data_IF_955607506982
#
_entry.id   IF_955607506982
#
_cell.length_a   1.000
_cell.length_b   1.000
_cell.length_c   1.000
_cell.angle_alpha   90.00
_cell.angle_beta   90.00
_cell.angle_gamma   90.00
#
_symmetry.space_group_name_H-M   'P 1'
#
loop_
_entity.id
_entity.type
_entity.pdbx_description
1 polymer ?
2 non-polymer ?
3 non-polymer ?
4 water ?
#
# COMPACT_ATOMS: atom_id res chain seq x y z
N UNK A 1 -8.69 -1.92 22.24
CA UNK A 1 -7.27 -1.62 21.89
C UNK A 1 -6.75 -2.72 20.98
N UNK A 2 -5.85 -2.38 20.06
CA UNK A 2 -5.26 -3.45 19.20
C UNK A 2 -4.24 -4.16 20.09
N UNK A 3 -4.14 -5.49 20.07
CA UNK A 3 -3.16 -6.05 21.01
C UNK A 3 -1.76 -5.79 20.45
N UNK A 4 -0.76 -5.80 21.33
CA UNK A 4 0.62 -5.67 20.91
C UNK A 4 1.02 -6.74 19.94
N UNK A 5 0.37 -7.91 20.01
CA UNK A 5 0.74 -8.99 19.09
C UNK A 5 0.20 -8.71 17.68
N UNK A 6 -1.06 -8.28 17.63
CA UNK A 6 -1.71 -8.03 16.33
C UNK A 6 -1.00 -6.83 15.66
N UNK A 7 -0.67 -5.86 16.48
CA UNK A 7 0.07 -4.69 16.09
C UNK A 7 1.42 -5.04 15.50
N UNK A 8 2.12 -6.08 15.99
CA UNK A 8 3.37 -6.46 15.39
C UNK A 8 3.15 -7.10 14.03
N UNK A 9 2.12 -7.92 13.87
CA UNK A 9 1.85 -8.57 12.60
C UNK A 9 1.49 -7.51 11.54
N UNK A 10 0.67 -6.55 11.94
CA UNK A 10 0.31 -5.44 11.08
C UNK A 10 1.58 -4.70 10.65
N UNK A 11 2.46 -4.37 11.59
CA UNK A 11 3.62 -3.57 11.26
C UNK A 11 4.82 -4.31 10.74
N UNK A 12 4.93 -5.64 10.78
CA UNK A 12 6.18 -6.24 10.41
C UNK A 12 6.07 -7.51 9.61
N UNK A 13 4.83 -8.03 9.50
CA UNK A 13 4.73 -9.31 8.81
C UNK A 13 4.17 -9.12 7.39
N UNK A 14 4.86 -9.68 6.42
CA UNK A 14 4.34 -9.79 5.06
C UNK A 14 4.91 -11.06 4.42
N UNK A 15 4.28 -12.19 4.84
CA UNK A 15 4.77 -13.51 4.50
C UNK A 15 4.43 -13.90 3.07
N UNK A 16 5.44 -14.44 2.36
CA UNK A 16 5.27 -14.78 0.96
C UNK A 16 6.58 -14.78 0.17
N UNK A 17 6.52 -15.36 -1.02
CA UNK A 17 7.64 -15.56 -1.90
C UNK A 17 8.19 -14.32 -2.58
N UNK A 18 7.37 -13.43 -3.12
CA UNK A 18 7.83 -12.21 -3.77
C UNK A 18 6.86 -11.04 -3.60
N UNK A 19 6.87 -10.43 -2.42
CA UNK A 19 5.98 -9.34 -2.05
C UNK A 19 6.18 -8.02 -2.78
N UNK A 20 7.34 -7.77 -3.39
CA UNK A 20 7.54 -6.51 -4.11
C UNK A 20 7.17 -6.65 -5.59
N UNK A 21 6.41 -7.69 -5.93
CA UNK A 21 5.95 -7.94 -7.27
C UNK A 21 4.80 -7.05 -7.75
N UNK A 22 4.99 -6.59 -8.99
CA UNK A 22 4.07 -5.75 -9.73
C UNK A 22 2.61 -6.14 -9.53
N UNK A 23 2.36 -7.45 -9.55
CA UNK A 23 1.00 -7.94 -9.44
C UNK A 23 0.33 -7.54 -8.15
N UNK A 24 1.11 -7.13 -7.15
CA UNK A 24 0.56 -6.70 -5.88
C UNK A 24 0.15 -5.24 -5.79
N UNK A 25 0.38 -4.47 -6.86
CA UNK A 25 0.08 -3.04 -6.85
C UNK A 25 -1.32 -2.72 -6.37
N UNK A 26 -2.34 -3.35 -6.93
CA UNK A 26 -3.71 -2.98 -6.56
C UNK A 26 -4.01 -3.31 -5.11
N UNK A 27 -3.52 -4.49 -4.70
CA UNK A 27 -3.70 -4.94 -3.33
C UNK A 27 -3.20 -3.89 -2.36
N UNK A 28 -1.96 -3.43 -2.55
CA UNK A 28 -1.43 -2.42 -1.65
C UNK A 28 -2.06 -1.05 -1.84
N UNK A 29 -2.41 -0.68 -3.08
CA UNK A 29 -2.92 0.69 -3.29
C UNK A 29 -4.34 0.82 -2.81
N UNK A 30 -5.08 -0.25 -3.09
CA UNK A 30 -6.49 -0.25 -2.64
C UNK A 30 -6.48 -0.11 -1.13
N UNK A 31 -5.50 -0.77 -0.49
CA UNK A 31 -5.34 -0.72 0.96
C UNK A 31 -4.86 0.65 1.39
N UNK A 32 -3.79 1.17 0.78
CA UNK A 32 -3.29 2.49 1.15
C UNK A 32 -4.32 3.58 1.02
N UNK A 33 -5.11 3.56 -0.07
CA UNK A 33 -6.07 4.63 -0.34
C UNK A 33 -7.39 4.45 0.33
N UNK A 34 -7.49 3.43 1.18
CA UNK A 34 -8.64 3.24 2.06
C UNK A 34 -9.91 2.79 1.39
N UNK A 35 -9.82 1.97 0.37
CA UNK A 35 -11.01 1.44 -0.30
C UNK A 35 -11.20 -0.05 0.03
N UNK A 36 -10.50 -0.50 1.08
CA UNK A 36 -10.62 -1.82 1.64
C UNK A 36 -11.18 -1.77 3.08
N UNK A 37 -11.74 -0.65 3.52
CA UNK A 37 -12.25 -0.47 4.87
C UNK A 37 -13.76 -0.66 4.95
N UNK A 38 -14.20 -1.65 5.73
CA UNK A 38 -15.68 -1.75 5.85
C UNK A 38 -16.18 -2.68 4.77
N UNK A 39 -15.54 -2.62 3.60
CA UNK A 39 -15.92 -3.52 2.50
C UNK A 39 -14.85 -3.48 1.42
N UNK A 40 -14.78 -4.44 0.51
CA UNK A 40 -13.82 -4.33 -0.59
C UNK A 40 -14.50 -3.58 -1.75
N UNK A 41 -13.91 -2.49 -2.23
CA UNK A 41 -14.50 -1.83 -3.44
C UNK A 41 -14.22 -2.76 -4.61
N UNK A 42 -15.27 -3.17 -5.34
CA UNK A 42 -15.09 -4.13 -6.40
C UNK A 42 -14.18 -3.66 -7.54
N UNK A 43 -14.37 -2.41 -7.98
CA UNK A 43 -13.69 -1.92 -9.19
C UNK A 43 -13.14 -0.51 -8.94
N UNK A 44 -11.87 -0.30 -9.26
CA UNK A 44 -11.33 1.06 -9.13
C UNK A 44 -10.16 1.24 -10.08
N UNK A 45 -10.14 2.39 -10.78
CA UNK A 45 -9.05 2.67 -11.74
C UNK A 45 -8.11 3.74 -11.20
N UNK A 46 -6.78 3.47 -11.33
CA UNK A 46 -5.87 4.54 -10.94
C UNK A 46 -5.30 5.15 -12.24
N UNK A 47 -5.15 6.46 -12.27
CA UNK A 47 -4.60 7.18 -13.44
C UNK A 47 -3.20 7.71 -13.16
N UNK A 48 -2.21 7.49 -13.99
CA UNK A 48 -0.84 7.86 -13.78
C UNK A 48 -0.36 9.14 -14.48
N UNK A 49 -1.23 9.80 -15.21
CA UNK A 49 -0.99 11.08 -15.85
C UNK A 49 -1.02 12.17 -14.80
N UNK A 50 -0.46 13.35 -15.06
CA UNK A 50 -0.56 14.44 -14.12
C UNK A 50 -1.99 14.83 -13.76
N UNK A 51 -2.16 15.46 -12.61
CA UNK A 51 -3.45 15.95 -12.14
C UNK A 51 -4.01 16.98 -13.12
N UNK A 52 -3.06 17.73 -13.69
CA UNK A 52 -3.44 18.80 -14.63
C UNK A 52 -4.02 18.22 -15.90
N UNK A 53 -3.45 17.15 -16.43
CA UNK A 53 -4.04 16.48 -17.59
C UNK A 53 -5.42 15.92 -17.33
N UNK A 54 -5.61 15.44 -16.08
CA UNK A 54 -6.92 14.81 -15.76
C UNK A 54 -7.93 15.89 -15.50
N UNK A 55 -7.49 17.02 -14.91
CA UNK A 55 -8.53 18.06 -14.67
C UNK A 55 -9.00 18.65 -16.00
N UNK A 56 -8.12 18.61 -17.01
CA UNK A 56 -8.47 19.20 -18.30
C UNK A 56 -9.55 18.44 -19.02
N UNK A 57 -9.65 17.11 -18.76
CA UNK A 57 -10.72 16.32 -19.35
C UNK A 57 -12.08 16.93 -19.13
N UNK A 58 -12.29 17.65 -18.04
CA UNK A 58 -13.57 18.29 -17.77
C UNK A 58 -13.93 19.38 -18.79
N UNK A 59 -13.02 19.66 -19.72
CA UNK A 59 -13.24 20.61 -20.80
C UNK A 59 -13.23 19.95 -22.16
N UNK A 60 -13.22 18.63 -22.19
CA UNK A 60 -13.07 17.93 -23.47
C UNK A 60 -14.36 17.34 -23.94
N UNK A 61 -14.40 16.13 -24.45
CA UNK A 61 -15.62 15.68 -25.12
C UNK A 61 -16.75 15.26 -24.20
N UNK A 62 -17.86 15.99 -24.20
CA UNK A 62 -19.01 15.65 -23.36
C UNK A 62 -19.73 14.39 -23.81
N UNK A 63 -19.90 13.43 -22.91
CA UNK A 63 -20.58 12.16 -23.22
C UNK A 63 -21.58 11.85 -22.11
N UNK A 64 -22.50 10.94 -22.31
CA UNK A 64 -23.45 10.55 -21.25
C UNK A 64 -22.79 9.49 -20.38
N UNK A 65 -23.06 9.59 -19.06
CA UNK A 65 -22.50 8.58 -18.13
C UNK A 65 -23.19 7.23 -18.26
N UNK A 66 -22.55 6.11 -17.92
CA UNK A 66 -23.23 4.81 -17.94
C UNK A 66 -24.55 4.85 -17.17
N UNK A 67 -24.63 5.60 -16.08
CA UNK A 67 -25.83 5.63 -15.23
C UNK A 67 -26.85 6.65 -15.68
N UNK A 68 -26.57 7.27 -16.85
CA UNK A 68 -27.52 8.15 -17.53
C UNK A 68 -27.40 9.59 -17.19
N UNK A 69 -26.48 9.94 -16.30
CA UNK A 69 -26.25 11.34 -15.96
C UNK A 69 -25.44 11.98 -17.10
N UNK A 70 -25.42 13.30 -17.10
CA UNK A 70 -24.90 13.95 -18.34
C UNK A 70 -23.67 14.77 -18.12
N UNK A 71 -23.06 14.70 -16.94
CA UNK A 71 -21.86 15.45 -16.63
C UNK A 71 -20.59 14.66 -16.83
N UNK A 72 -20.53 13.75 -17.78
CA UNK A 72 -19.30 13.00 -18.01
C UNK A 72 -18.58 13.54 -19.26
N UNK A 73 -17.29 13.43 -19.27
CA UNK A 73 -16.38 13.90 -20.27
C UNK A 73 -15.37 12.83 -20.63
N UNK A 74 -15.15 12.61 -21.91
CA UNK A 74 -14.17 11.67 -22.37
C UNK A 74 -12.86 12.39 -22.71
N UNK A 75 -11.72 11.76 -22.47
CA UNK A 75 -10.44 12.38 -22.74
C UNK A 75 -10.08 12.32 -24.23
N UNK A 76 -9.43 13.38 -24.72
CA UNK A 76 -9.03 13.44 -26.13
C UNK A 76 -7.92 12.42 -26.40
N UNK A 77 -7.01 12.35 -25.44
CA UNK A 77 -5.85 11.47 -25.58
C UNK A 77 -6.03 10.22 -24.69
N UNK A 78 -5.28 9.18 -25.04
CA UNK A 78 -5.20 7.95 -24.26
C UNK A 78 -4.31 8.21 -23.03
N UNK A 79 -4.72 7.66 -21.87
CA UNK A 79 -3.90 7.89 -20.68
C UNK A 79 -3.37 6.58 -20.12
N UNK A 80 -2.26 6.66 -19.41
CA UNK A 80 -1.74 5.50 -18.67
C UNK A 80 -2.56 5.32 -17.36
N UNK A 81 -3.24 4.18 -17.31
CA UNK A 81 -4.08 3.84 -16.15
C UNK A 81 -3.80 2.41 -15.64
N UNK A 82 -4.27 2.17 -14.40
CA UNK A 82 -4.27 0.80 -13.88
C UNK A 82 -5.69 0.45 -13.36
N UNK A 83 -6.17 -0.71 -13.81
CA UNK A 83 -7.47 -1.20 -13.38
C UNK A 83 -7.30 -2.20 -12.21
N UNK A 84 -8.03 -1.95 -11.15
CA UNK A 84 -8.07 -2.82 -9.98
C UNK A 84 -9.48 -3.42 -9.84
N UNK A 85 -9.53 -4.72 -10.16
CA UNK A 85 -10.77 -5.48 -10.12
C UNK A 85 -10.68 -6.63 -9.08
N UNK A 86 -11.68 -6.68 -8.22
CA UNK A 86 -11.71 -7.68 -7.16
C UNK A 86 -11.74 -9.08 -7.73
N UNK A 87 -10.89 -9.97 -7.18
CA UNK A 87 -10.79 -11.32 -7.73
C UNK A 87 -11.84 -12.27 -7.17
N UNK A 88 -11.79 -13.51 -7.67
CA UNK A 88 -12.69 -14.59 -7.25
C UNK A 88 -12.60 -14.92 -5.77
N UNK A 89 -11.40 -15.18 -5.32
CA UNK A 89 -11.01 -15.50 -3.96
C UNK A 89 -11.16 -14.40 -2.95
N UNK A 90 -11.56 -13.19 -3.36
CA UNK A 90 -11.57 -12.03 -2.46
C UNK A 90 -12.76 -12.08 -1.53
N UNK A 91 -12.50 -11.85 -0.26
CA UNK A 91 -13.52 -11.97 0.80
C UNK A 91 -13.20 -11.01 1.91
N UNK A 92 -14.06 -10.02 2.20
CA UNK A 92 -13.72 -9.09 3.29
C UNK A 92 -13.39 -9.93 4.54
N UNK A 93 -12.33 -9.56 5.30
CA UNK A 93 -11.50 -8.43 4.89
C UNK A 93 -10.22 -8.86 4.22
N UNK A 94 -10.21 -10.02 3.58
CA UNK A 94 -9.06 -10.40 2.75
C UNK A 94 -9.40 -9.92 1.31
N UNK A 95 -9.25 -8.61 1.10
CA UNK A 95 -9.54 -8.01 -0.21
C UNK A 95 -8.42 -8.24 -1.22
N UNK A 96 -8.72 -8.89 -2.33
CA UNK A 96 -7.70 -9.18 -3.31
C UNK A 96 -8.13 -8.67 -4.70
N UNK A 97 -7.12 -8.27 -5.46
CA UNK A 97 -7.42 -7.57 -6.71
C UNK A 97 -6.50 -8.02 -7.82
N UNK A 98 -7.03 -8.08 -9.02
CA UNK A 98 -6.12 -8.30 -10.19
C UNK A 98 -5.65 -6.91 -10.64
N UNK A 99 -4.40 -6.78 -10.99
CA UNK A 99 -3.80 -5.55 -11.46
C UNK A 99 -3.69 -5.57 -12.99
N UNK A 100 -4.37 -4.62 -13.67
CA UNK A 100 -4.24 -4.51 -15.12
C UNK A 100 -3.77 -3.12 -15.56
N UNK A 101 -2.60 -3.01 -16.16
CA UNK A 101 -2.09 -1.75 -16.70
C UNK A 101 -2.37 -1.71 -18.22
N UNK A 102 -3.06 -0.65 -18.60
CA UNK A 102 -3.44 -0.30 -19.95
C UNK A 102 -3.32 1.22 -20.20
N UNK A 103 -3.31 1.54 -21.49
CA UNK A 103 -3.40 2.94 -21.95
C UNK A 103 -4.70 3.14 -22.71
N UNK A 104 -5.64 3.93 -22.21
CA UNK A 104 -6.92 4.05 -22.86
C UNK A 104 -7.50 5.44 -22.68
N UNK A 105 -8.60 5.75 -23.37
CA UNK A 105 -9.23 7.06 -23.07
C UNK A 105 -10.02 6.87 -21.78
N UNK A 106 -10.12 7.89 -20.94
CA UNK A 106 -10.90 7.78 -19.71
C UNK A 106 -12.15 8.63 -19.84
N UNK A 107 -13.18 8.25 -19.10
CA UNK A 107 -14.37 9.08 -18.95
C UNK A 107 -14.55 9.39 -17.48
N UNK A 108 -14.70 10.66 -17.10
CA UNK A 108 -14.85 11.05 -15.72
C UNK A 108 -16.13 11.85 -15.62
N UNK A 109 -16.77 11.93 -14.46
CA UNK A 109 -17.83 12.92 -14.29
C UNK A 109 -17.15 14.13 -13.64
N UNK A 110 -17.63 15.33 -13.87
CA UNK A 110 -17.03 16.55 -13.34
C UNK A 110 -18.08 17.38 -12.62
N UNK A 111 -17.68 18.15 -11.64
CA UNK A 111 -18.68 18.85 -10.83
C UNK A 111 -17.99 19.84 -9.91
N UNK A 112 -18.77 20.68 -9.28
CA UNK A 112 -18.31 21.76 -8.44
C UNK A 112 -17.97 23.02 -9.25
N UNK A 113 -17.48 24.02 -8.55
CA UNK A 113 -17.07 25.29 -9.16
C UNK A 113 -15.75 25.68 -8.50
N UNK A 114 -14.66 25.54 -9.23
CA UNK A 114 -14.63 25.08 -10.59
C UNK A 114 -14.78 23.59 -10.86
N UNK A 115 -15.32 23.25 -12.02
CA UNK A 115 -15.57 21.89 -12.41
C UNK A 115 -14.36 20.99 -12.47
N UNK A 116 -14.24 20.01 -11.57
CA UNK A 116 -13.14 19.04 -11.54
C UNK A 116 -13.67 17.61 -11.46
N UNK A 117 -12.80 16.62 -11.65
CA UNK A 117 -13.22 15.22 -11.65
C UNK A 117 -13.75 14.82 -10.29
N UNK A 118 -14.88 14.11 -10.29
CA UNK A 118 -15.48 13.68 -9.04
C UNK A 118 -15.88 12.22 -9.09
N UNK A 119 -15.60 11.56 -10.20
CA UNK A 119 -16.05 10.19 -10.40
C UNK A 119 -15.39 9.64 -11.65
N UNK A 120 -14.87 8.41 -11.60
CA UNK A 120 -14.36 7.70 -12.73
C UNK A 120 -15.47 6.85 -13.31
N UNK A 121 -15.92 7.08 -14.54
CA UNK A 121 -17.00 6.32 -15.14
C UNK A 121 -16.59 5.13 -15.95
N UNK A 122 -15.50 5.21 -16.73
CA UNK A 122 -15.15 4.10 -17.61
C UNK A 122 -13.92 4.42 -18.43
N UNK A 123 -13.43 3.49 -19.18
CA UNK A 123 -12.29 3.65 -20.08
C UNK A 123 -12.68 2.98 -21.40
N UNK A 124 -12.14 3.51 -22.52
CA UNK A 124 -12.49 2.95 -23.84
C UNK A 124 -11.26 2.82 -24.72
N UNK B 1 -15.23 16.87 6.76
CA UNK B 1 -16.00 16.19 5.64
C UNK B 1 -15.24 16.34 4.32
N UNK B 2 -14.90 15.21 3.72
CA UNK B 2 -14.07 15.15 2.52
C UNK B 2 -14.82 15.61 1.27
N UNK B 3 -14.21 16.54 0.53
CA UNK B 3 -14.85 17.03 -0.69
C UNK B 3 -14.79 15.91 -1.74
N UNK B 4 -15.79 15.96 -2.65
CA UNK B 4 -15.86 15.02 -3.76
C UNK B 4 -14.59 15.06 -4.61
N UNK B 5 -14.00 16.25 -4.71
CA UNK B 5 -12.77 16.43 -5.47
C UNK B 5 -11.57 15.77 -4.81
N UNK B 6 -11.37 16.05 -3.51
CA UNK B 6 -10.26 15.39 -2.81
C UNK B 6 -10.39 13.88 -2.81
N UNK B 7 -11.65 13.43 -2.63
CA UNK B 7 -11.96 12.00 -2.74
C UNK B 7 -11.54 11.42 -4.06
N UNK B 8 -11.87 12.12 -5.17
CA UNK B 8 -11.42 11.60 -6.47
C UNK B 8 -9.92 11.45 -6.52
N UNK B 9 -9.15 12.42 -6.05
CA UNK B 9 -7.71 12.33 -6.03
C UNK B 9 -7.22 11.17 -5.19
N UNK B 10 -7.77 11.07 -3.95
CA UNK B 10 -7.46 9.91 -3.12
C UNK B 10 -7.76 8.60 -3.79
N UNK B 11 -8.94 8.43 -4.39
CA UNK B 11 -9.29 7.17 -5.02
C UNK B 11 -8.73 6.91 -6.38
N UNK B 12 -8.30 7.91 -7.19
CA UNK B 12 -7.90 7.52 -8.56
C UNK B 12 -6.61 8.08 -9.08
N UNK B 13 -5.95 8.97 -8.35
CA UNK B 13 -4.73 9.59 -8.84
C UNK B 13 -3.46 8.99 -8.27
N UNK B 14 -2.63 8.44 -9.16
CA UNK B 14 -1.31 7.99 -8.78
C UNK B 14 -0.33 8.38 -9.90
N UNK B 15 -0.16 9.71 -9.99
CA UNK B 15 0.66 10.33 -11.05
C UNK B 15 2.08 9.89 -10.98
N UNK B 16 2.63 9.44 -12.11
CA UNK B 16 4.05 9.02 -12.06
C UNK B 16 4.39 8.12 -13.21
N UNK B 17 5.65 7.78 -13.35
CA UNK B 17 6.08 7.05 -14.54
C UNK B 17 6.16 5.57 -14.34
N UNK B 18 6.58 5.14 -13.14
CA UNK B 18 6.57 3.66 -12.92
C UNK B 18 5.99 3.39 -11.53
N UNK B 19 4.68 3.52 -11.42
CA UNK B 19 3.97 3.32 -10.17
C UNK B 19 4.03 1.91 -9.59
N UNK B 20 4.24 0.84 -10.34
CA UNK B 20 4.26 -0.50 -9.74
C UNK B 20 5.68 -1.08 -9.61
N UNK B 21 6.67 -0.20 -9.65
CA UNK B 21 8.08 -0.54 -9.50
C UNK B 21 8.35 -1.11 -8.10
N UNK B 22 9.01 -2.24 -8.04
CA UNK B 22 9.43 -2.87 -6.80
C UNK B 22 10.02 -1.86 -5.83
N UNK B 23 10.73 -0.85 -6.36
CA UNK B 23 11.32 0.15 -5.46
C UNK B 23 10.29 0.99 -4.73
N UNK B 24 9.02 0.85 -5.06
CA UNK B 24 7.92 1.50 -4.37
C UNK B 24 7.28 0.62 -3.28
N UNK B 25 7.80 -0.59 -3.11
CA UNK B 25 7.28 -1.49 -2.07
C UNK B 25 7.09 -0.78 -0.74
N UNK B 26 8.10 -0.10 -0.21
CA UNK B 26 7.98 0.52 1.11
C UNK B 26 6.99 1.66 1.14
N UNK B 27 6.93 2.47 0.08
CA UNK B 27 5.98 3.61 0.15
C UNK B 27 4.57 3.09 0.21
N UNK B 28 4.28 2.01 -0.48
CA UNK B 28 2.92 1.47 -0.51
C UNK B 28 2.57 0.73 0.81
N UNK B 29 3.51 -0.12 1.23
CA UNK B 29 3.39 -0.93 2.44
C UNK B 29 3.27 -0.05 3.67
N UNK B 30 4.17 0.91 3.86
CA UNK B 30 4.09 1.82 4.97
C UNK B 30 2.78 2.58 5.02
N UNK B 31 2.16 2.82 3.86
CA UNK B 31 0.86 3.51 3.84
C UNK B 31 -0.25 2.51 4.18
N UNK B 32 -0.18 1.37 3.51
CA UNK B 32 -1.22 0.35 3.78
C UNK B 32 -1.28 -0.01 5.26
N UNK B 33 -0.11 -0.23 5.89
CA UNK B 33 -0.02 -0.73 7.27
C UNK B 33 -0.16 0.34 8.31
N UNK B 34 -0.57 1.53 7.85
CA UNK B 34 -0.94 2.64 8.68
C UNK B 34 0.19 3.25 9.45
N UNK B 35 1.40 3.25 8.92
CA UNK B 35 2.55 3.85 9.57
C UNK B 35 2.99 5.19 9.00
N UNK B 36 2.08 5.85 8.28
CA UNK B 36 2.27 7.16 7.67
C UNK B 36 1.17 8.15 8.04
N UNK B 37 0.57 7.96 9.22
CA UNK B 37 -0.47 8.82 9.77
C UNK B 37 0.05 9.73 10.86
N UNK B 38 -0.08 11.02 10.78
CA UNK B 38 0.36 11.91 11.87
C UNK B 38 1.83 12.24 11.73
N UNK B 39 2.61 11.26 11.31
CA UNK B 39 4.07 11.42 11.21
C UNK B 39 4.55 10.31 10.28
N UNK B 40 5.74 10.39 9.75
CA UNK B 40 6.30 9.31 8.98
C UNK B 40 7.23 8.45 9.86
N UNK B 41 6.93 7.17 10.01
CA UNK B 41 7.79 6.28 10.79
C UNK B 41 9.11 6.15 10.04
N UNK B 42 10.22 6.42 10.75
CA UNK B 42 11.51 6.53 10.12
C UNK B 42 12.12 5.24 9.64
N UNK B 43 12.01 4.20 10.47
CA UNK B 43 12.55 2.87 10.15
C UNK B 43 11.47 1.82 10.39
N UNK B 44 11.40 0.82 9.53
CA UNK B 44 10.41 -0.24 9.78
C UNK B 44 10.77 -1.44 8.95
N UNK B 45 10.89 -2.61 9.53
CA UNK B 45 11.31 -3.79 8.79
C UNK B 45 10.15 -4.76 8.60
N UNK B 46 10.05 -5.29 7.38
CA UNK B 46 9.02 -6.28 7.10
C UNK B 46 9.71 -7.61 6.97
N UNK B 47 9.06 -8.65 7.53
CA UNK B 47 9.67 -9.99 7.51
C UNK B 47 8.89 -10.89 6.58
N UNK B 48 9.57 -11.59 5.69
CA UNK B 48 8.81 -12.35 4.68
C UNK B 48 8.69 -13.83 5.02
N UNK B 49 9.31 -14.28 6.10
CA UNK B 49 9.13 -15.66 6.57
C UNK B 49 7.74 -15.86 7.14
N UNK B 50 7.33 -17.11 7.37
CA UNK B 50 5.97 -17.34 7.90
C UNK B 50 5.88 -16.88 9.35
N UNK B 51 4.66 -16.71 9.82
CA UNK B 51 4.45 -16.25 11.20
C UNK B 51 4.99 -17.20 12.23
N UNK B 52 4.84 -18.51 11.97
CA UNK B 52 5.31 -19.55 12.88
C UNK B 52 6.83 -19.48 12.99
N UNK B 53 7.51 -19.26 11.87
CA UNK B 53 8.97 -19.14 11.91
C UNK B 53 9.38 -17.93 12.71
N UNK B 54 8.59 -16.88 12.74
CA UNK B 54 8.95 -15.70 13.52
C UNK B 54 8.58 -15.87 14.99
N UNK B 55 7.43 -16.49 15.27
CA UNK B 55 6.95 -16.71 16.65
C UNK B 55 7.93 -17.57 17.43
N UNK B 56 8.52 -18.52 16.74
CA UNK B 56 9.52 -19.43 17.21
C UNK B 56 10.75 -18.73 17.72
N UNK B 57 11.00 -17.50 17.24
CA UNK B 57 12.23 -16.80 17.66
C UNK B 57 12.16 -16.50 19.15
N UNK B 58 10.93 -16.50 19.67
CA UNK B 58 10.75 -16.17 21.09
C UNK B 58 11.23 -17.30 22.00
N UNK B 59 11.70 -18.40 21.47
CA UNK B 59 12.25 -19.54 22.15
C UNK B 59 13.70 -19.80 21.75
N UNK B 60 14.32 -18.77 21.12
CA UNK B 60 15.72 -18.92 20.69
C UNK B 60 16.68 -18.14 21.53
N UNK B 61 17.76 -17.57 21.04
CA UNK B 61 18.78 -16.89 21.83
C UNK B 61 18.34 -15.59 22.47
N UNK B 62 18.27 -15.56 23.82
CA UNK B 62 17.89 -14.39 24.55
C UNK B 62 19.04 -13.39 24.52
N UNK B 63 18.75 -12.13 24.23
CA UNK B 63 19.77 -11.09 24.09
C UNK B 63 19.22 -9.80 24.69
N UNK B 64 20.09 -8.84 24.96
CA UNK B 64 19.56 -7.60 25.57
C UNK B 64 19.06 -6.71 24.45
N UNK B 65 17.98 -5.97 24.70
CA UNK B 65 17.49 -5.06 23.65
C UNK B 65 18.38 -3.82 23.60
N UNK B 66 18.34 -3.05 22.50
CA UNK B 66 19.21 -1.86 22.47
C UNK B 66 18.74 -0.86 23.49
N UNK B 67 17.48 -0.82 23.91
CA UNK B 67 17.10 0.18 24.91
C UNK B 67 17.30 -0.32 26.36
N UNK B 68 17.97 -1.47 26.53
CA UNK B 68 18.26 -2.01 27.85
C UNK B 68 17.28 -3.03 28.38
N UNK B 69 16.13 -3.23 27.72
CA UNK B 69 15.17 -4.24 28.13
C UNK B 69 15.76 -5.61 27.89
N UNK B 70 15.17 -6.64 28.53
CA UNK B 70 15.88 -7.95 28.49
C UNK B 70 15.11 -9.02 27.79
N UNK B 71 13.92 -8.65 27.28
CA UNK B 71 13.06 -9.57 26.59
C UNK B 71 13.28 -9.72 25.09
N UNK B 72 14.48 -9.65 24.59
CA UNK B 72 14.75 -9.75 23.16
C UNK B 72 15.40 -11.08 22.84
N UNK B 73 15.11 -11.56 21.64
CA UNK B 73 15.55 -12.86 21.17
C UNK B 73 16.04 -12.70 19.74
N UNK B 74 17.08 -13.41 19.41
CA UNK B 74 17.71 -13.37 18.09
C UNK B 74 17.48 -14.67 17.36
N UNK B 75 16.98 -14.63 16.14
CA UNK B 75 16.79 -15.81 15.34
C UNK B 75 18.11 -16.58 15.15
N UNK B 76 17.94 -17.90 15.11
CA UNK B 76 19.05 -18.84 14.98
C UNK B 76 19.56 -18.83 13.54
N UNK B 77 18.60 -18.67 12.66
CA UNK B 77 18.79 -18.63 11.23
C UNK B 77 18.59 -17.21 10.67
N UNK B 78 19.15 -17.01 9.45
CA UNK B 78 18.91 -15.72 8.78
C UNK B 78 17.48 -15.73 8.22
N UNK B 79 16.90 -14.56 8.06
CA UNK B 79 15.57 -14.44 7.51
C UNK B 79 15.46 -13.38 6.41
N UNK B 80 14.58 -13.63 5.46
CA UNK B 80 14.19 -12.72 4.41
C UNK B 80 13.34 -11.56 4.92
N UNK B 81 13.93 -10.37 4.84
CA UNK B 81 13.28 -9.18 5.30
C UNK B 81 13.53 -8.00 4.34
N UNK B 82 12.76 -6.96 4.53
CA UNK B 82 12.87 -5.72 3.78
C UNK B 82 12.91 -4.54 4.75
N UNK B 83 13.95 -3.72 4.64
CA UNK B 83 14.07 -2.54 5.47
C UNK B 83 13.49 -1.33 4.75
N UNK B 84 12.63 -0.56 5.38
CA UNK B 84 12.07 0.66 4.83
C UNK B 84 12.61 1.83 5.63
N UNK B 85 13.45 2.63 4.99
CA UNK B 85 14.00 3.76 5.74
C UNK B 85 13.61 5.05 5.04
N UNK B 86 13.11 6.02 5.77
CA UNK B 86 12.73 7.30 5.22
C UNK B 86 13.90 7.94 4.45
N UNK B 87 13.59 8.56 3.31
CA UNK B 87 14.64 9.27 2.55
C UNK B 87 14.79 10.70 3.04
N UNK B 88 15.84 11.39 2.59
CA UNK B 88 16.04 12.80 2.97
C UNK B 88 14.93 13.72 2.49
N UNK B 89 14.38 13.40 1.33
CA UNK B 89 13.31 14.15 0.69
C UNK B 89 11.99 14.04 1.41
N UNK B 90 11.86 13.01 2.22
CA UNK B 90 10.60 12.67 2.89
C UNK B 90 10.22 13.71 3.91
N UNK B 91 8.98 14.20 3.86
CA UNK B 91 8.44 15.17 4.82
C UNK B 91 6.92 15.03 4.91
N UNK B 92 6.41 14.67 6.07
CA UNK B 92 4.96 14.40 6.19
C UNK B 92 4.22 15.60 5.64
N UNK B 93 3.13 15.41 4.92
CA UNK B 93 2.53 14.14 4.63
C UNK B 93 3.16 13.41 3.46
N UNK B 94 4.27 13.92 3.00
CA UNK B 94 4.91 13.36 1.80
C UNK B 94 6.02 12.41 2.18
N UNK B 95 5.63 11.32 2.86
CA UNK B 95 6.59 10.33 3.40
C UNK B 95 7.17 9.55 2.22
N UNK B 96 8.46 9.30 2.21
CA UNK B 96 9.00 8.48 1.12
C UNK B 96 10.10 7.57 1.64
N UNK B 97 10.15 6.32 1.22
CA UNK B 97 11.08 5.38 1.79
C UNK B 97 11.99 4.69 0.78
N UNK B 98 13.21 4.37 1.21
CA UNK B 98 14.02 3.49 0.41
C UNK B 98 13.66 2.06 0.85
N UNK B 99 13.50 1.16 -0.08
CA UNK B 99 13.26 -0.25 0.09
C UNK B 99 14.56 -1.01 -0.05
N UNK B 100 14.99 -1.75 0.96
CA UNK B 100 16.16 -2.62 0.86
C UNK B 100 15.87 -4.05 1.31
N UNK B 101 16.16 -5.03 0.51
CA UNK B 101 15.94 -6.44 0.74
C UNK B 101 17.25 -7.14 1.13
N UNK B 102 17.24 -7.73 2.34
CA UNK B 102 18.40 -8.45 2.82
C UNK B 102 18.00 -9.80 3.44
N UNK B 103 18.97 -10.61 3.77
CA UNK B 103 18.84 -11.84 4.50
C UNK B 103 19.77 -11.76 5.72
N UNK B 104 19.16 -11.56 6.89
CA UNK B 104 19.84 -11.33 8.13
C UNK B 104 19.16 -12.02 9.31
N UNK B 105 19.89 -12.16 10.42
CA UNK B 105 19.22 -12.66 11.64
C UNK B 105 18.40 -11.55 12.23
N UNK B 106 17.21 -11.76 12.74
CA UNK B 106 16.43 -10.70 13.31
C UNK B 106 16.47 -10.76 14.85
N UNK B 107 16.22 -9.66 15.49
CA UNK B 107 16.09 -9.56 16.93
C UNK B 107 14.76 -8.91 17.26
N UNK B 108 13.85 -9.68 17.87
CA UNK B 108 12.55 -9.13 18.27
C UNK B 108 12.42 -9.08 19.79
N UNK B 109 11.58 -8.26 20.36
CA UNK B 109 11.21 -8.35 21.77
C UNK B 109 9.95 -9.25 21.84
N UNK B 110 9.88 -10.15 22.81
CA UNK B 110 8.67 -11.02 22.92
C UNK B 110 7.90 -10.73 24.20
N UNK B 111 6.58 -10.83 24.17
CA UNK B 111 5.81 -10.52 25.37
C UNK B 111 4.47 -11.26 25.38
N UNK B 112 3.75 -11.14 26.48
CA UNK B 112 2.48 -11.78 26.72
C UNK B 112 2.60 -13.27 27.01
N UNK B 113 1.46 -13.92 27.01
CA UNK B 113 1.36 -15.38 27.28
C UNK B 113 0.26 -15.97 26.40
N UNK B 114 0.57 -16.82 25.43
CA UNK B 114 1.92 -17.21 25.14
C UNK B 114 2.79 -16.03 24.72
N UNK B 115 4.08 -16.25 24.76
CA UNK B 115 5.09 -15.25 24.48
C UNK B 115 5.23 -15.17 22.94
N UNK B 116 4.88 -13.98 22.42
CA UNK B 116 4.96 -13.73 20.97
C UNK B 116 5.69 -12.42 20.69
N UNK B 117 6.14 -12.22 19.44
CA UNK B 117 6.88 -10.99 19.09
C UNK B 117 6.01 -9.76 19.23
N UNK B 118 6.49 -8.69 19.87
CA UNK B 118 5.77 -7.46 20.04
C UNK B 118 6.52 -6.20 19.55
N UNK B 119 7.78 -6.33 19.22
CA UNK B 119 8.62 -5.23 18.79
C UNK B 119 9.73 -5.74 17.89
N UNK B 120 10.13 -4.99 16.87
CA UNK B 120 11.27 -5.44 16.03
C UNK B 120 12.47 -4.65 16.54
N UNK B 121 13.56 -5.29 16.93
CA UNK B 121 14.60 -4.50 17.57
C UNK B 121 15.80 -4.17 16.67
N UNK B 122 16.20 -5.05 15.79
CA UNK B 122 17.39 -4.85 14.96
C UNK B 122 17.57 -6.06 14.07
N UNK B 123 18.44 -6.01 13.08
CA UNK B 123 18.76 -7.22 12.33
C UNK B 123 20.28 -7.28 12.28
N UNK B 124 20.85 -8.46 12.22
CA UNK B 124 22.30 -8.59 12.21
C UNK B 124 22.82 -9.64 11.25
X LIG C 1 -21.74 4.28 -10.89
X LIG C 1 -21.02 4.89 -9.74
X LIG C 1 -20.92 4.32 -12.15
X LIG C 1 -23.03 4.99 -11.10
X LIG C 1 -22.03 2.82 -10.59
X LIG D 1 -15.10 2.62 -11.42
X LIG D 1 -13.78 2.82 -11.73
X LIG D 1 -12.96 3.35 -10.98
X LIG D 1 -13.41 2.38 -12.97
X LIG D 1 -13.73 1.53 -15.04
X LIG D 1 -14.21 1.88 -13.95
X LIG D 1 -15.57 1.71 -13.54
X LIG D 1 -15.96 2.11 -12.34
X LIG D 1 -19.06 1.75 -9.71
X LIG D 1 -19.01 1.27 -11.08
X LIG D 1 -17.83 2.55 -9.35
X LIG D 1 -16.58 1.96 -9.76
X LIG D 1 -17.82 3.88 -10.04
X LIG D 1 -18.64 4.78 -9.30
X LIG D 1 -16.36 4.24 -9.86
X LIG D 1 -16.13 4.72 -8.59
X LIG D 1 -15.57 2.97 -10.04
X LIG D 1 -15.88 6.19 -8.13
X LIG D 1 -14.61 6.23 -7.34
X LIG D 1 -15.91 6.97 -9.42
X LIG D 1 -17.19 6.56 -7.39
X LIG D 1 -17.34 7.66 -6.56
X LIG D 1 -18.73 8.09 -6.55
X LIG D 1 -19.08 8.75 -7.79
X LIG D 1 -19.72 6.90 -6.40
X LIG D 1 -20.42 7.15 -5.16
X LIG D 1 -20.84 7.25 -7.45
X LIG D 1 -22.11 7.40 -6.74
X LIG D 1 -20.47 8.72 -7.83
X LIG D 1 -20.96 9.08 -9.17
X LIG D 1 -21.35 8.26 -10.23
X LIG D 1 -21.78 8.89 -11.26
X LIG D 1 -21.90 11.45 -11.58
X LIG D 1 -22.35 11.45 -12.84
X LIG D 1 -21.65 10.24 -10.88
X LIG D 1 -21.14 10.38 -9.59
X LIG D 1 -20.89 11.52 -8.91
X LIG D 1 -21.18 12.56 -9.64
X LIG D 1 -21.69 12.58 -10.88
X LIG E 1 13.05 1.59 20.50
X LIG E 1 11.66 1.42 19.95
X LIG E 1 12.88 2.32 21.81
X LIG E 1 13.78 0.32 20.65
X LIG E 1 13.85 2.45 19.56
X LIG F 1 8.58 10.45 -12.43
X LIG F 1 8.48 11.72 -11.63
X LIG F 1 7.92 9.33 -11.68
X LIG F 1 10.01 10.08 -12.69
X LIG F 1 7.90 10.66 -13.75
X LIG G 1 12.64 -0.78 13.87
X LIG G 1 12.49 -1.68 12.86
X LIG G 1 11.38 -2.03 12.42
X LIG G 1 13.63 -2.22 12.34
X LIG G 1 15.87 -2.56 12.23
X LIG G 1 14.91 -1.97 12.76
X LIG G 1 14.97 -1.04 13.83
X LIG G 1 13.87 -0.47 14.34
X LIG G 1 12.31 2.64 16.73
X LIG G 1 13.64 2.32 16.35
X LIG G 1 11.34 1.62 16.07
X LIG G 1 11.81 1.25 14.72
X LIG G 1 11.55 0.30 16.79
X LIG G 1 10.77 0.38 17.99
X LIG G 1 10.86 -0.62 15.75
X LIG G 1 9.47 -0.36 15.77
X LIG G 1 11.42 -0.13 14.42
X LIG G 1 8.37 -1.32 16.35
X LIG G 1 7.29 -1.51 15.34
X LIG G 1 9.14 -2.61 16.59
X LIG G 1 7.95 -0.71 17.67
X LIG G 1 6.76 -0.96 18.40
X LIG G 1 6.92 -0.60 19.84
X LIG G 1 7.95 -1.41 20.45
X LIG G 1 7.42 0.86 20.07
X LIG G 1 6.35 1.57 20.62
X LIG G 1 8.46 0.70 21.24
X LIG G 1 8.08 1.55 22.34
X LIG G 1 8.16 -0.72 21.71
X LIG G 1 9.25 -1.45 22.38
X LIG G 1 10.59 -1.26 22.29
X LIG G 1 11.31 -2.15 22.91
X LIG G 1 10.46 -4.14 24.28
X LIG G 1 11.64 -4.61 24.66
X LIG G 1 10.33 -2.99 23.48
X LIG G 1 9.07 -2.57 23.15
X LIG G 1 7.87 -3.15 23.49
X LIG G 1 8.11 -4.21 24.24
X LIG G 1 9.29 -4.70 24.65
#
# INVERSE_FOLDING_TARGET
KESAAAKFERQHMDSGNSPSSSSNYCNLMMCCRKMTQGKCKPVNTFVHESLADVKAVCSQKKVTCKNGQTNCYQSKSTMRITDCRETGSSKYPNCAYKTTQVEKHIIVACGGKPSVPVHFDASV
KESAAAKFERQHMDSGNSPSSSSNYCNLMMCCRKMTQGKCKPVNTFVHESLADVKAVCSQKKVTCKNGQTNCYQSKSTMRITDCRETGSSKYPNCAYKTTQVEKHIIVACGGKPSVPVHFDASV
SO4 S O1 O2 O3 O4
UPA N1U C2U O2U N3U O4U C4U C5U C6U C5D O5D C4D O4D C3D O3D C2D O2D C1D P O1P O2P O5B C5B C4B O4B C3B O3B C2B O2B C1B N9A C8A N7A C6A N6A C5A C4A N3A C2A N1A
SO4 S O1 O2 O3 O4
SO4 S O1 O2 O3 O4
UPA N1U C2U O2U N3U O4U C4U C5U C6U C5D O5D C4D O4D C3D O3D C2D O2D C1D P O1P O2P O5B C5B C4B O4B C3B O3B C2B O2B C1B N9A C8A N7A C6A N6A C5A C4A N3A C2A N1A
#
